data_IF_278962749674
#
_entry.id   IF_278962749674
#
_cell.length_a   1.000
_cell.length_b   1.000
_cell.length_c   1.000
_cell.angle_alpha   90.00
_cell.angle_beta   90.00
_cell.angle_gamma   90.00
#
_symmetry.space_group_name_H-M   'P 1'
#
loop_
_entity.id
_entity.type
_entity.pdbx_description
1 polymer ?
#
# COMPACT_ATOMS: atom_id res chain seq x y z
N UNK A 1 23.58 -15.91 9.23
CA UNK A 1 23.66 -14.90 9.53
C UNK A 1 22.09 -15.01 9.98
N UNK A 2 21.97 -14.70 11.86
CA UNK A 2 20.71 -14.77 12.91
C UNK A 2 20.08 -13.63 12.29
N UNK A 3 19.15 -13.55 11.34
CA UNK A 3 18.36 -12.48 10.85
C UNK A 3 17.26 -11.72 11.57
N UNK A 4 17.29 -11.03 12.61
CA UNK A 4 16.34 -10.74 13.97
C UNK A 4 14.82 -10.35 13.30
N UNK A 5 14.68 -9.44 11.97
CA UNK A 5 13.58 -9.25 11.25
C UNK A 5 12.64 -10.06 10.93
N UNK A 6 11.83 -9.68 10.07
CA UNK A 6 10.68 -10.47 9.31
C UNK A 6 10.97 -10.67 7.61
N UNK A 7 11.78 -9.84 7.00
CA UNK A 7 12.18 -9.91 6.29
C UNK A 7 13.54 -8.98 5.93
N UNK A 8 14.29 -9.39 4.33
CA UNK A 8 15.67 -8.87 4.43
C UNK A 8 15.80 -8.86 2.55
N UNK A 9 15.88 -8.04 2.07
CA UNK A 9 16.29 -7.70 0.62
C UNK A 9 18.29 -7.01 0.38
N UNK A 10 18.64 -7.79 -0.48
CA UNK A 10 19.90 -7.26 -0.54
C UNK A 10 20.55 -7.76 -1.49
N UNK A 11 21.93 -7.24 -1.95
CA UNK A 11 22.63 -8.30 -3.54
C UNK A 11 23.64 -9.06 -2.06
N UNK A 12 23.87 -10.06 -2.31
CA UNK A 12 25.05 -11.20 -2.44
C UNK A 12 25.40 -11.79 -3.47
N UNK A 13 26.73 -11.81 -3.01
CA UNK A 13 27.60 -12.38 -4.56
C UNK A 13 26.85 -11.89 -6.20
N UNK A 14 26.67 -11.07 -6.14
CA UNK A 14 26.46 -9.96 -7.29
C UNK A 14 24.65 -10.12 -7.41
N UNK A 15 24.13 -11.18 -6.56
CA UNK A 15 22.79 -11.41 -6.83
C UNK A 15 21.60 -11.14 -5.97
N UNK A 16 20.93 -10.31 -6.66
CA UNK A 16 19.33 -9.46 -6.11
C UNK A 16 19.03 -10.67 -5.50
N UNK A 17 18.74 -10.46 -3.73
CA UNK A 17 17.96 -11.74 -2.53
C UNK A 17 17.26 -10.89 -2.11
N UNK A 18 15.57 -11.93 -1.85
CA UNK A 18 14.64 -11.44 -1.20
C UNK A 18 14.70 -12.73 -0.11
N UNK A 19 15.18 -12.37 1.19
CA UNK A 19 15.15 -13.21 2.33
C UNK A 19 13.33 -13.47 2.97
N UNK A 20 12.56 -14.17 3.53
CA UNK A 20 11.31 -14.08 3.81
C UNK A 20 11.41 -14.74 5.34
N UNK A 21 11.20 -14.34 6.46
CA UNK A 21 11.21 -15.53 7.84
C UNK A 21 10.19 -16.11 7.76
N UNK A 22 10.85 -17.24 7.62
CA UNK A 22 9.75 -18.68 7.17
C UNK A 22 8.58 -19.01 8.63
N UNK A 23 8.86 -18.17 9.61
CA UNK A 23 7.98 -18.33 10.66
C UNK A 23 6.56 -17.14 10.57
N UNK A 24 6.37 -16.73 9.20
CA UNK A 24 5.69 -15.66 9.38
C UNK A 24 3.96 -16.49 9.16
N UNK A 25 2.83 -15.79 9.20
CA UNK A 25 1.98 -16.58 8.88
C UNK A 25 1.94 -15.80 7.42
N UNK A 26 0.66 -16.27 6.90
CA UNK A 26 0.37 -16.01 5.16
C UNK A 26 0.23 -14.08 5.00
N UNK A 27 -0.65 -13.79 6.17
CA UNK A 27 -0.50 -12.01 5.80
C UNK A 27 1.08 -11.49 5.95
N UNK A 28 1.38 -11.61 7.18
CA UNK A 28 2.56 -10.89 7.51
C UNK A 28 3.88 -11.56 6.14
N UNK A 29 3.87 -13.07 5.80
CA UNK A 29 4.42 -13.06 4.42
C UNK A 29 4.62 -12.23 3.52
N UNK A 30 3.22 -12.30 3.24
CA UNK A 30 2.44 -11.57 1.81
C UNK A 30 3.75 -9.92 2.03
N UNK A 31 2.41 -9.12 3.47
CA UNK A 31 3.12 -7.89 3.55
C UNK A 31 5.00 -7.49 3.59
N UNK A 32 5.49 -8.28 3.79
CA UNK A 32 7.21 -8.73 4.18
C UNK A 32 7.75 -9.21 2.86
N UNK A 33 7.03 -10.17 1.79
CA UNK A 33 7.54 -10.08 0.46
C UNK A 33 7.28 -8.34 -0.37
N UNK A 34 6.23 -8.06 -0.59
CA UNK A 34 5.84 -6.74 -0.76
C UNK A 34 6.80 -5.46 -0.85
N UNK A 35 7.18 -5.75 0.97
CA UNK A 35 7.97 -4.32 1.47
C UNK A 35 9.03 -4.50 0.94
N UNK A 36 9.73 -6.22 1.19
CA UNK A 36 11.30 -5.79 0.52
C UNK A 36 11.66 -6.03 -1.02
N UNK A 37 10.25 -6.36 -2.02
CA UNK A 37 10.12 -6.15 -3.34
C UNK A 37 10.24 -4.58 -3.28
N UNK A 38 9.44 -3.85 -2.60
CA UNK A 38 10.19 -2.38 -3.23
C UNK A 38 10.86 -1.50 -3.14
N UNK A 39 12.22 -2.14 -1.88
CA UNK A 39 13.55 -2.05 -1.86
C UNK A 39 13.98 -2.74 -3.08
N UNK A 40 13.92 -3.50 -3.45
CA UNK A 40 14.65 -3.94 -4.86
C UNK A 40 14.36 -3.20 -5.53
N UNK A 41 13.04 -2.88 -6.02
CA UNK A 41 12.60 -2.12 -7.28
C UNK A 41 13.10 -0.69 -7.33
N UNK A 42 13.26 0.01 -5.97
CA UNK A 42 13.88 1.19 -5.88
C UNK A 42 15.15 1.32 -5.68
N UNK A 43 16.31 -0.01 -6.05
CA UNK A 43 17.58 -0.18 -5.68
C UNK A 43 18.01 0.50 -4.48
N UNK A 44 17.57 0.25 -3.57
CA UNK A 44 18.06 1.06 -1.83
C UNK A 44 19.34 0.54 -2.44
N UNK A 45 19.67 -0.79 -2.42
CA UNK A 45 21.07 -0.91 -1.77
C UNK A 45 21.98 -0.27 -3.12
N UNK A 46 22.05 1.10 -4.26
CA UNK A 46 22.60 1.65 -4.57
C UNK A 46 22.11 3.26 -4.84
N UNK A 47 21.20 3.69 -4.38
CA UNK A 47 20.43 4.81 -4.38
C UNK A 47 19.58 5.52 -3.32
N UNK A 48 20.17 5.39 -2.31
CA UNK A 48 19.18 6.15 -1.18
C UNK A 48 20.06 7.92 -1.58
N UNK A 49 20.25 8.37 -2.37
CA UNK A 49 19.96 9.84 -2.26
C UNK A 49 19.97 10.26 -3.35
N UNK A 50 20.08 9.89 -4.79
CA UNK A 50 19.89 10.29 -5.94
C UNK A 50 18.37 10.40 -6.92
N UNK A 51 17.42 10.35 -6.64
CA UNK A 51 16.19 10.83 -7.10
C UNK A 51 14.76 10.88 -6.01
N UNK A 52 14.79 11.48 -5.32
CA UNK A 52 13.84 11.75 -4.24
C UNK A 52 12.42 11.54 -4.90
N UNK A 53 12.15 12.23 -5.87
CA UNK A 53 10.81 12.23 -6.73
C UNK A 53 10.27 11.31 -7.71
N UNK A 54 11.63 10.19 -7.99
CA UNK A 54 11.25 8.52 -8.38
C UNK A 54 10.96 7.95 -7.46
N UNK A 55 11.51 7.76 -6.39
CA UNK A 55 11.22 7.54 -4.85
C UNK A 55 9.85 7.54 -4.37
N UNK A 56 9.67 8.93 -3.86
CA UNK A 56 7.99 9.44 -3.81
C UNK A 56 7.26 8.65 -4.76
N UNK A 57 7.57 8.98 -6.03
CA UNK A 57 6.48 7.95 -6.77
C UNK A 57 6.06 6.39 -6.89
N UNK A 58 7.39 5.62 -7.40
CA UNK A 58 7.45 4.80 -6.27
C UNK A 58 6.58 4.20 -5.17
N UNK A 59 6.87 4.11 -3.80
CA UNK A 59 6.29 4.70 -2.92
C UNK A 59 4.76 5.08 -2.80
N UNK A 60 4.45 5.53 -3.61
CA UNK A 60 3.11 6.24 -3.87
C UNK A 60 2.82 5.00 -4.55
N UNK A 61 2.68 4.70 -5.52
CA UNK A 61 2.43 3.67 -6.16
C UNK A 61 2.14 2.19 -5.35
N UNK A 62 2.76 1.93 -5.14
CA UNK A 62 3.38 1.00 -3.85
C UNK A 62 2.38 0.99 -2.79
N UNK A 63 1.95 2.14 -2.18
CA UNK A 63 1.41 2.61 -1.00
C UNK A 63 -0.67 2.61 -1.58
N UNK A 64 -0.94 2.83 -3.07
CA UNK A 64 -1.80 2.97 -3.84
C UNK A 64 -2.28 1.36 -3.96
N UNK A 65 -1.40 0.33 -4.32
CA UNK A 65 -1.59 -1.15 -4.51
C UNK A 65 -1.67 -1.68 -3.18
N UNK A 66 -1.24 -1.32 -1.56
CA UNK A 66 -1.36 -2.07 -0.71
C UNK A 66 -2.92 -1.89 -0.14
N UNK A 67 -2.91 -0.40 -0.49
CA UNK A 67 -4.46 0.33 -0.08
C UNK A 67 -5.52 -0.14 -0.86
N UNK A 68 -5.31 -0.58 -2.11
CA UNK A 68 -6.66 -1.32 -3.15
C UNK A 68 -6.76 -2.93 -2.25
N UNK A 69 -5.94 -3.27 -1.84
CA UNK A 69 -6.02 -4.97 -1.28
C UNK A 69 -6.31 -5.03 -0.51
N UNK A 70 -5.95 -3.98 0.71
CA UNK A 70 -6.64 -4.10 1.86
C UNK A 70 -8.18 -3.52 1.93
N UNK A 71 -8.48 -2.88 1.15
CA UNK A 71 -9.68 -2.66 0.95
C UNK A 71 -10.94 -3.63 0.44
N UNK A 72 -10.26 -4.19 -0.48
CA UNK A 72 -10.61 -5.65 -0.81
C UNK A 72 -11.00 -6.46 -0.21
N UNK A 73 -10.37 -6.83 1.29
CA UNK A 73 -9.95 -7.43 2.31
C UNK A 73 -10.99 -7.03 3.06
N UNK A 74 -11.22 -5.53 3.39
CA UNK A 74 -12.52 -5.03 4.68
C UNK A 74 -13.60 -4.99 3.50
N UNK A 75 -13.71 -5.23 2.13
CA UNK A 75 -15.02 -4.86 1.78
C UNK A 75 -15.75 -6.38 2.01
N UNK A 76 -15.11 -7.86 1.86
CA UNK A 76 -15.52 -9.10 2.00
C UNK A 76 -15.75 -8.90 3.51
N UNK A 77 -15.01 -8.46 4.00
CA UNK A 77 -15.50 -8.35 5.70
C UNK A 77 -16.67 -7.77 6.27
N UNK A 78 -16.91 -6.41 5.69
CA UNK A 78 -18.01 -5.80 6.30
C UNK A 78 -18.76 -5.14 5.09
N UNK A 79 -19.66 -4.73 5.52
CA UNK A 79 -20.93 -4.35 4.32
C UNK A 79 -20.87 -2.67 4.43
N UNK A 80 -20.13 -2.43 3.06
CA UNK A 80 -19.55 -0.65 2.88
C UNK A 80 -20.83 -0.10 2.23
N UNK A 81 -21.31 0.79 2.63
CA UNK A 81 -23.44 1.03 2.10
C UNK A 81 -22.90 2.44 1.65
N UNK A 82 -23.32 3.62 1.20
CA UNK A 82 -23.27 4.57 1.02
C UNK A 82 -23.20 5.63 2.62
N UNK A 83 -24.16 5.15 3.25
CA UNK A 83 -24.22 5.74 4.28
C UNK A 83 -23.15 5.76 5.53
N UNK A 84 -22.08 4.36 5.08
CA UNK A 84 -20.83 4.37 6.24
C UNK A 84 -19.68 5.79 6.11
N UNK A 85 -19.20 5.63 7.53
CA UNK A 85 -18.73 7.22 7.87
C UNK A 85 -16.98 7.09 7.33
N UNK A 86 -16.98 6.77 6.01
CA UNK A 86 -15.40 6.60 5.52
C UNK A 86 -14.45 7.55 6.21
N UNK A 87 -14.38 8.55 6.34
CA UNK A 87 -13.50 9.37 7.30
C UNK A 87 -13.35 9.19 8.77
N UNK A 88 -14.41 8.57 9.25
CA UNK A 88 -14.01 7.50 10.43
C UNK A 88 -13.01 6.44 10.52
N UNK A 89 -13.08 5.73 9.28
CA UNK A 89 -12.20 4.77 8.72
C UNK A 89 -10.89 5.48 8.35
N UNK A 90 -10.40 7.04 8.10
CA UNK A 90 -9.76 6.86 7.48
C UNK A 90 -8.86 7.40 8.70
N UNK A 91 -9.65 7.97 9.83
CA UNK A 91 -8.89 8.82 10.78
C UNK A 91 -8.13 7.50 11.91
N UNK A 92 -9.19 6.55 11.82
CA UNK A 92 -8.60 5.09 12.78
C UNK A 92 -7.50 4.28 11.93
N UNK A 93 -7.35 4.13 10.58
CA UNK A 93 -6.28 3.61 9.90
C UNK A 93 -5.17 4.55 10.04
N UNK A 94 -5.16 5.66 10.26
CA UNK A 94 -3.90 6.69 10.91
C UNK A 94 -2.57 6.75 9.81
N UNK A 95 -3.24 6.69 8.61
CA UNK A 95 -2.16 7.01 7.41
C UNK A 95 -1.79 8.09 7.31
N UNK A 96 -0.37 7.89 6.53
CA UNK A 96 -0.11 9.45 6.10
C UNK A 96 -1.40 10.46 5.29
N UNK A 97 -1.26 11.30 5.13
CA UNK A 97 -2.48 12.49 4.32
C UNK A 97 -2.70 12.48 3.35
N UNK A 98 -1.42 12.47 2.96
CA UNK A 98 -1.29 12.18 1.36
C UNK A 98 -1.81 11.13 0.60
N UNK A 99 -2.16 10.04 1.56
CA UNK A 99 -2.85 8.79 0.88
C UNK A 99 -4.18 8.98 1.23
N UNK A 100 -5.05 9.68 1.96
CA UNK A 100 -6.23 9.88 2.28
C UNK A 100 -6.96 9.88 1.10
N UNK A 101 -7.04 10.41 0.09
CA UNK A 101 -7.52 10.41 -1.18
C UNK A 101 -7.41 9.41 -2.01
N UNK A 102 -6.64 8.61 -2.03
CA UNK A 102 -6.11 7.16 -2.20
C UNK A 102 -7.49 6.17 -2.03
N UNK A 103 -7.70 6.01 -0.67
CA UNK A 103 -8.32 5.75 -0.01
C UNK A 103 -10.28 6.10 -0.17
N UNK A 104 -10.10 7.12 -0.34
CA UNK A 104 -11.37 8.07 -0.84
C UNK A 104 -11.67 7.23 -1.93
N UNK A 105 -10.94 6.99 -2.56
CA UNK A 105 -11.30 6.72 -4.23
C UNK A 105 -11.49 5.22 -4.44
N UNK A 106 -10.87 4.32 -3.66
CA UNK A 106 -11.52 3.13 -3.07
C UNK A 106 -12.44 3.28 -2.83
N UNK A 107 -12.82 4.04 -1.93
CA UNK A 107 -14.42 3.49 -1.29
C UNK A 107 -15.05 3.88 -2.21
N UNK A 108 -14.93 5.02 -2.85
CA UNK A 108 -15.88 5.75 -4.33
C UNK A 108 -16.01 4.75 -5.30
N UNK A 109 -14.93 3.65 -5.51
CA UNK A 109 -14.93 2.77 -6.36
C UNK A 109 -15.57 1.31 -5.97
N UNK A 110 -15.70 0.87 -4.92
CA UNK A 110 -16.45 -0.14 -4.00
C UNK A 110 -18.19 0.23 -4.18
N UNK A 111 -18.56 1.18 -3.82
CA UNK A 111 -19.65 1.58 -3.46
C UNK A 111 -20.48 2.00 -4.95
N UNK A 112 -19.56 2.89 -5.88
CA UNK A 112 -20.24 2.61 -7.15
C UNK A 112 -20.20 1.48 -8.06
N UNK A 113 -19.67 0.51 -7.69
CA UNK A 113 -19.55 -0.92 -8.50
C UNK A 113 -20.95 -1.42 -7.68
N UNK A 114 -20.62 -1.97 -6.39
CA UNK A 114 -21.97 -2.67 -5.71
C UNK A 114 -23.27 -1.97 -6.00
N UNK A 115 -23.47 -0.71 -6.04
CA UNK A 115 -24.86 -0.14 -6.03
C UNK A 115 -25.24 0.52 -7.05
N UNK A 116 -24.50 0.34 -8.09
CA UNK A 116 -24.40 0.77 -9.88
C UNK A 116 -24.74 2.35 -9.71
N UNK A 117 -23.74 3.25 -9.12
CA UNK A 117 -23.54 5.08 -8.75
C UNK A 117 -22.43 5.32 -9.20
N UNK A 118 -22.97 6.49 -9.82
CA UNK A 118 -22.30 7.31 -10.67
C UNK A 118 -20.74 7.58 -9.93
N UNK A 119 -19.50 7.14 -9.87
CA UNK A 119 -18.38 7.53 -9.10
C UNK A 119 -18.30 9.32 -8.63
N UNK A 120 -18.51 9.05 -7.65
CA UNK A 120 -18.33 10.97 -7.19
C UNK A 120 -16.92 11.25 -7.00
N UNK A 121 -16.13 11.78 -7.96
CA UNK A 121 -14.65 12.41 -8.66
C UNK A 121 -15.21 13.45 -8.20
N UNK A 122 -14.51 14.08 -6.92
CA UNK A 122 -14.68 15.45 -7.27
C UNK A 122 -12.70 15.69 -7.50
N UNK A 123 -13.11 16.40 -8.32
CA UNK A 123 -11.20 16.43 -9.71
C UNK A 123 -10.56 17.60 -8.42
N UNK A 124 -9.98 15.99 -7.78
CA UNK A 124 -8.76 16.95 -6.73
C UNK A 124 -8.34 18.30 -6.65
N UNK A 125 -9.11 18.64 -5.42
CA UNK A 125 -8.84 20.16 -5.01
C UNK A 125 -7.79 19.84 -3.28
N UNK A 126 -7.03 18.83 -3.23
CA UNK A 126 -6.32 18.37 -2.20
C UNK A 126 -4.80 18.43 -2.60
N UNK A 127 -4.56 18.68 -4.23
CA UNK A 127 -3.00 19.24 -4.94
C UNK A 127 -3.22 20.63 -5.38
N UNK A 128 -3.03 21.25 -4.49
CA UNK A 128 -2.60 22.99 -4.85
C UNK A 128 -0.95 22.93 -3.84
#
# INVERSE_FOLDING_TARGET
MDFGGRGYFGIENNNPIIFINENLDALNTSLTLLHETAHFLNGDCKRYVTNHFQNDNLEYEANKYMIHEVMKILDEKYEFTPDTNYQQIIEKLNLPYHLDGVIIDEFNSIISNKFGMVPYCESDYFYE
#
